data_IF_608583665624
#
_entry.id   IF_608583665624
#
_cell.length_a   1.000
_cell.length_b   1.000
_cell.length_c   1.000
_cell.angle_alpha   90.00
_cell.angle_beta   90.00
_cell.angle_gamma   90.00
#
_symmetry.space_group_name_H-M   'P 1'
#
loop_
_entity.id
_entity.type
_entity.pdbx_description
1 polymer ?
#
# COMPACT_ATOMS: atom_id res chain seq x y z
N UNK A 1 13.96 -68.74 -10.48
CA UNK A 1 15.29 -69.57 -9.78
C UNK A 1 15.90 -68.31 -10.68
N UNK A 2 16.48 -67.65 -9.86
CA UNK A 2 16.60 -67.44 -8.39
C UNK A 2 18.03 -66.03 -8.02
N UNK A 3 17.69 -65.38 -7.31
CA UNK A 3 18.52 -64.61 -6.69
C UNK A 3 19.83 -64.15 -6.81
N UNK A 4 20.63 -62.96 -7.45
CA UNK A 4 21.96 -62.49 -5.84
C UNK A 4 22.15 -60.95 -6.36
N UNK A 5 22.00 -60.45 -5.44
CA UNK A 5 22.51 -59.04 -4.80
C UNK A 5 23.57 -58.65 -4.91
N UNK A 6 23.99 -57.17 -5.65
CA UNK A 6 25.19 -57.00 -5.14
C UNK A 6 24.90 -55.16 -4.91
N UNK A 7 24.84 -54.36 -3.66
CA UNK A 7 24.71 -52.99 -3.30
C UNK A 7 26.33 -52.95 -2.79
N UNK A 8 27.08 -51.88 -3.34
CA UNK A 8 27.91 -51.37 -2.84
C UNK A 8 27.35 -49.77 -2.73
N UNK A 9 28.25 -49.61 -1.46
CA UNK A 9 28.03 -48.52 -0.49
C UNK A 9 29.31 -47.88 -0.66
N UNK A 10 29.33 -46.47 -1.44
CA UNK A 10 30.82 -46.00 -1.40
C UNK A 10 30.21 -44.26 -0.48
N UNK A 11 30.83 -44.53 0.58
CA UNK A 11 30.65 -42.96 1.59
C UNK A 11 31.97 -42.30 1.13
N UNK A 12 31.68 -41.01 0.10
CA UNK A 12 32.66 -40.56 -0.47
C UNK A 12 32.43 -39.20 0.33
N UNK A 13 32.93 -38.21 1.14
CA UNK A 13 32.00 -36.56 1.57
C UNK A 13 32.99 -35.85 0.42
N UNK A 14 32.01 -35.75 -0.48
CA UNK A 14 32.49 -34.07 -0.80
C UNK A 14 31.63 -33.26 -0.22
N UNK A 15 32.62 -32.24 0.82
CA UNK A 15 31.36 -30.95 0.48
C UNK A 15 31.48 -30.59 -0.65
N UNK A 16 30.09 -29.99 -0.77
CA UNK A 16 29.36 -29.38 -1.63
C UNK A 16 29.17 -28.25 -1.31
N UNK A 17 30.38 -27.39 -1.63
CA UNK A 17 30.31 -26.01 -1.69
C UNK A 17 29.23 -25.17 -2.41
N UNK A 18 28.17 -25.56 -2.29
CA UNK A 18 26.62 -25.12 -3.19
C UNK A 18 26.95 -23.80 -3.09
N UNK A 19 27.44 -22.63 -4.07
CA UNK A 19 27.17 -21.42 -4.40
C UNK A 19 25.83 -21.14 -4.48
N UNK A 20 25.40 -20.73 -3.75
CA UNK A 20 23.78 -20.17 -3.72
C UNK A 20 24.26 -18.78 -4.58
N UNK A 21 24.22 -18.95 -5.86
CA UNK A 21 23.94 -17.71 -6.42
C UNK A 21 22.97 -17.36 -6.21
N UNK A 22 22.91 -16.08 -4.85
CA UNK A 22 21.56 -15.15 -4.64
C UNK A 22 21.13 -14.79 -5.50
N UNK A 23 20.26 -15.32 -6.82
CA UNK A 23 19.63 -14.08 -8.36
C UNK A 23 18.96 -13.80 -7.27
N UNK A 24 19.05 -12.14 -6.87
CA UNK A 24 18.17 -11.18 -6.72
C UNK A 24 16.79 -11.32 -7.40
N UNK A 25 15.81 -11.46 -6.59
CA UNK A 25 14.47 -11.63 -7.48
C UNK A 25 14.23 -9.88 -7.94
N UNK A 26 13.88 -9.59 -9.17
CA UNK A 26 13.13 -8.45 -9.46
C UNK A 26 11.80 -8.08 -8.92
N UNK A 27 11.24 -7.75 -7.86
CA UNK A 27 9.97 -7.50 -7.89
C UNK A 27 9.46 -6.21 -8.43
N UNK A 28 8.69 -6.54 -9.18
CA UNK A 28 7.60 -5.46 -9.93
C UNK A 28 6.79 -4.18 -8.85
N UNK A 29 6.88 -3.36 -8.97
CA UNK A 29 5.59 -2.27 -8.13
C UNK A 29 5.52 -1.46 -8.96
N UNK A 30 3.86 -1.46 -8.75
CA UNK A 30 3.37 0.15 -9.41
C UNK A 30 3.09 0.71 -8.71
N UNK A 31 3.53 2.25 -8.91
CA UNK A 31 3.49 3.45 -8.05
C UNK A 31 2.66 4.36 -8.88
N UNK A 32 1.38 4.80 -8.87
CA UNK A 32 0.48 6.02 -8.85
C UNK A 32 0.64 7.68 -7.73
N UNK A 33 0.98 8.44 -8.50
CA UNK A 33 1.06 9.36 -7.67
C UNK A 33 0.23 10.81 -8.10
N UNK A 34 -0.57 11.87 -7.92
CA UNK A 34 -1.01 12.67 -8.30
C UNK A 34 -0.67 13.95 -7.71
N UNK A 35 -0.60 14.88 -8.61
CA UNK A 35 -0.58 16.52 -8.03
C UNK A 35 -1.13 16.42 -7.06
N UNK A 36 -0.83 17.08 -5.92
CA UNK A 36 -1.19 17.44 -4.52
C UNK A 36 -1.22 18.97 -3.84
N UNK A 37 -0.76 19.86 -4.50
CA UNK A 37 -0.81 21.50 -4.23
C UNK A 37 -1.00 21.76 -5.97
N UNK A 38 -1.21 23.15 -5.48
CA UNK A 38 -1.25 24.28 -6.25
C UNK A 38 0.28 24.63 -6.74
N UNK A 39 1.02 24.65 -6.13
CA UNK A 39 2.55 25.11 -6.03
C UNK A 39 2.82 23.55 -7.47
N UNK A 40 2.33 22.76 -7.05
CA UNK A 40 3.03 21.38 -8.03
C UNK A 40 2.70 21.49 -9.45
N UNK A 41 1.84 22.27 -9.95
CA UNK A 41 1.81 22.46 -11.36
C UNK A 41 1.57 23.79 -11.54
N UNK A 42 2.68 24.54 -12.50
CA UNK A 42 3.05 25.74 -13.31
C UNK A 42 2.92 25.85 -14.73
N UNK A 43 2.75 26.94 -14.92
CA UNK A 43 2.77 27.31 -16.23
C UNK A 43 3.62 28.74 -16.57
N UNK A 44 4.83 28.60 -17.30
CA UNK A 44 5.73 29.58 -17.59
C UNK A 44 5.53 30.40 -19.33
N UNK A 45 5.47 31.24 -19.18
CA UNK A 45 5.65 32.35 -20.27
C UNK A 45 6.79 32.25 -21.26
N UNK A 46 7.00 32.86 -22.48
CA UNK A 46 8.14 33.70 -22.42
C UNK A 46 8.52 34.53 -22.04
N UNK A 47 7.88 35.78 -21.28
CA UNK A 47 8.63 36.85 -20.59
C UNK A 47 9.28 36.26 -19.12
N UNK A 48 8.97 34.69 -19.08
CA UNK A 48 9.32 34.09 -17.82
C UNK A 48 8.17 34.33 -16.93
N UNK A 49 7.09 34.78 -16.77
CA UNK A 49 6.09 34.83 -15.70
C UNK A 49 5.32 33.46 -15.37
N UNK A 50 5.49 33.33 -14.25
CA UNK A 50 4.82 32.03 -13.80
C UNK A 50 3.78 32.03 -13.27
N UNK A 51 2.42 31.25 -13.66
CA UNK A 51 1.16 31.22 -13.02
C UNK A 51 1.13 29.55 -12.15
N UNK A 52 1.03 30.13 -10.75
CA UNK A 52 1.19 28.83 -9.57
C UNK A 52 -0.72 28.28 -9.30
N UNK A 53 -1.42 29.19 -10.32
CA UNK A 53 -2.78 29.35 -10.01
C UNK A 53 -4.16 28.80 -10.71
N UNK A 54 -3.80 28.72 -11.96
CA UNK A 54 -4.23 28.74 -13.03
C UNK A 54 -5.18 27.26 -12.82
N UNK A 55 -6.31 27.61 -13.29
CA UNK A 55 -7.78 26.36 -12.89
C UNK A 55 -7.05 25.40 -14.74
N UNK A 56 -6.39 26.00 -15.35
CA UNK A 56 -5.97 25.02 -16.80
C UNK A 56 -4.59 24.92 -16.58
N UNK A 57 -4.26 23.84 -17.42
CA UNK A 57 -2.66 23.23 -17.20
C UNK A 57 -2.97 23.41 -19.07
N UNK A 58 -2.18 24.09 -19.06
CA UNK A 58 -1.94 24.32 -20.96
C UNK A 58 -0.62 23.83 -21.29
N UNK A 59 -0.44 22.59 -21.89
CA UNK A 59 0.72 22.09 -22.26
C UNK A 59 1.21 22.67 -23.18
N UNK A 60 0.87 23.60 -24.24
CA UNK A 60 1.82 24.17 -24.73
C UNK A 60 0.91 25.91 -24.77
N UNK A 61 -0.83 25.63 -25.63
CA UNK A 61 -0.76 26.83 -25.82
C UNK A 61 -2.36 27.35 -25.41
N UNK A 62 -2.23 28.22 -24.73
CA UNK A 62 -3.52 28.85 -24.14
C UNK A 62 -4.15 30.10 -24.69
N UNK A 63 -5.56 29.76 -24.92
CA UNK A 63 -6.62 30.39 -25.51
C UNK A 63 -6.51 31.80 -24.54
N UNK A 64 -5.83 32.51 -24.29
CA UNK A 64 -6.55 34.34 -23.45
C UNK A 64 -7.09 35.34 -24.33
N UNK A 65 -8.04 35.71 -23.45
CA UNK A 65 -8.59 36.88 -24.33
C UNK A 65 -7.96 37.60 -25.14
N UNK A 66 -6.62 37.82 -25.48
CA UNK A 66 -6.15 38.88 -26.19
C UNK A 66 -5.80 38.17 -27.73
N UNK A 67 -5.65 36.70 -27.58
CA UNK A 67 -5.42 35.97 -28.38
C UNK A 67 -4.98 34.55 -28.22
N UNK A 68 -3.39 34.23 -28.39
CA UNK A 68 -3.53 32.77 -28.05
C UNK A 68 -1.83 32.85 -27.63
N UNK A 69 -1.05 32.38 -26.47
CA UNK A 69 -0.32 32.79 -25.47
C UNK A 69 0.29 31.18 -25.84
N UNK A 70 1.51 31.43 -25.85
CA UNK A 70 2.93 30.02 -25.53
C UNK A 70 3.02 30.11 -24.89
N UNK A 71 3.01 28.61 -23.79
CA UNK A 71 3.43 28.33 -22.73
C UNK A 71 5.04 27.91 -22.61
N UNK A 72 6.14 28.19 -22.98
CA UNK A 72 7.05 28.14 -22.81
C UNK A 72 7.55 26.72 -21.96
N UNK A 73 6.90 26.88 -20.93
CA UNK A 73 7.40 25.43 -20.21
C UNK A 73 6.13 25.17 -18.68
N UNK A 74 5.79 24.03 -18.92
CA UNK A 74 4.82 23.90 -17.76
C UNK A 74 5.32 22.62 -17.29
N UNK A 75 5.33 23.14 -15.75
CA UNK A 75 6.37 22.56 -14.82
C UNK A 75 4.71 21.43 -14.26
N UNK A 76 5.69 19.89 -14.01
CA UNK A 76 4.55 19.60 -13.04
C UNK A 76 5.31 18.85 -11.67
N UNK A 77 4.95 18.78 -10.34
CA UNK A 77 5.99 18.76 -9.50
C UNK A 77 5.14 17.29 -8.73
N UNK A 78 5.34 16.00 -8.65
CA UNK A 78 5.16 14.90 -7.53
C UNK A 78 5.72 15.07 -6.53
N UNK A 79 4.93 15.07 -5.58
CA UNK A 79 5.83 15.20 -3.66
C UNK A 79 5.87 14.24 -3.36
N UNK A 80 7.12 13.22 -2.69
CA UNK A 80 7.09 11.96 -1.79
C UNK A 80 6.95 10.76 -2.61
N UNK A 81 7.68 10.56 -3.82
CA UNK A 81 7.87 9.66 -4.45
C UNK A 81 8.64 8.39 -3.84
N UNK A 82 7.76 6.99 -3.87
CA UNK A 82 8.07 6.39 -2.87
C UNK A 82 9.00 4.93 -4.01
N UNK A 83 9.85 5.36 -4.54
CA UNK A 83 11.19 5.14 -5.22
C UNK A 83 12.27 4.79 -4.70
N UNK A 84 12.96 3.37 -4.50
CA UNK A 84 14.37 3.34 -3.72
C UNK A 84 14.57 3.42 -4.90
N UNK A 85 15.91 4.23 -4.28
CA UNK A 85 17.59 4.19 -4.74
C UNK A 85 18.10 2.33 -5.47
N UNK A 86 18.14 2.33 -6.56
CA UNK A 86 18.48 1.49 -7.94
C UNK A 86 17.22 0.49 -8.13
N UNK A 87 16.37 1.35 -7.98
CA UNK A 87 14.77 1.11 -8.68
C UNK A 87 15.29 0.89 -10.36
N UNK A 88 14.74 -0.43 -10.93
CA UNK A 88 14.48 -0.44 -12.65
C UNK A 88 13.41 0.14 -12.95
N UNK A 89 13.13 1.16 -13.57
CA UNK A 89 11.63 1.76 -14.03
C UNK A 89 11.16 0.86 -15.75
N UNK A 90 10.59 0.25 -15.31
CA UNK A 90 10.19 -0.64 -16.44
C UNK A 90 9.05 0.31 -17.32
N UNK A 91 8.44 0.82 -16.95
CA UNK A 91 7.32 2.02 -17.29
C UNK A 91 6.49 3.51 -16.56
N UNK A 92 6.52 4.54 -17.32
CA UNK A 92 6.27 5.58 -16.86
C UNK A 92 5.76 6.21 -17.53
N UNK A 93 4.43 6.73 -16.87
CA UNK A 93 3.27 7.55 -18.25
C UNK A 93 2.85 8.43 -17.51
N UNK A 94 2.70 10.06 -17.67
CA UNK A 94 1.66 10.63 -17.48
C UNK A 94 -0.01 10.59 -17.83
N UNK A 95 -1.05 10.49 -17.07
CA UNK A 95 -2.27 10.84 -17.23
C UNK A 95 -3.06 12.17 -17.09
N UNK A 96 -3.68 12.39 -18.00
CA UNK A 96 -4.30 13.91 -17.81
C UNK A 96 -5.74 13.73 -17.88
N UNK A 97 -6.47 14.70 -17.45
CA UNK A 97 -7.69 14.68 -17.57
C UNK A 97 -8.31 16.17 -18.65
N UNK A 98 -9.10 15.71 -19.43
CA UNK A 98 -9.26 17.14 -20.40
C UNK A 98 -10.43 17.87 -19.86
N UNK A 99 -9.43 19.03 -19.55
CA UNK A 99 -10.03 20.79 -18.99
C UNK A 99 -11.19 20.95 -20.50
N UNK A 100 -10.22 21.31 -21.43
CA UNK A 100 -10.98 21.37 -22.71
C UNK A 100 -10.69 20.98 -23.97
N UNK A 101 -11.50 21.33 -24.82
CA UNK A 101 -11.64 20.26 -26.40
C UNK A 101 -10.41 20.96 -27.05
N UNK A 102 -9.69 20.45 -27.30
CA UNK A 102 -8.26 21.04 -28.32
C UNK A 102 -7.93 19.63 -29.62
N UNK A 103 -8.19 20.20 -30.72
CA UNK A 103 -8.05 19.25 -32.18
C UNK A 103 -6.62 19.71 -32.89
N UNK A 104 -6.18 20.49 -33.15
CA UNK A 104 -5.33 20.90 -33.83
C UNK A 104 -3.96 20.33 -33.47
N UNK A 105 -3.28 19.97 -34.32
CA UNK A 105 -1.84 19.47 -34.45
C UNK A 105 -1.42 20.19 -33.19
N UNK A 106 -0.47 19.08 -32.29
CA UNK A 106 0.02 19.79 -31.16
C UNK A 106 0.66 18.17 -31.19
N UNK A 107 2.47 18.94 -30.79
CA UNK A 107 3.40 18.26 -30.54
C UNK A 107 4.25 18.94 -28.96
N UNK A 108 4.65 18.08 -28.04
CA UNK A 108 5.45 18.43 -27.16
C UNK A 108 6.60 17.67 -26.69
N UNK A 109 7.78 18.54 -26.10
CA UNK A 109 8.83 17.38 -25.12
C UNK A 109 8.73 17.61 -24.02
N UNK A 110 9.17 16.60 -23.07
CA UNK A 110 9.18 15.73 -22.07
C UNK A 110 10.39 16.13 -21.75
N UNK A 111 10.53 16.20 -20.49
CA UNK A 111 12.52 15.61 -19.95
C UNK A 111 11.93 16.30 -18.41
N UNK A 112 13.05 15.59 -17.67
CA UNK A 112 12.96 15.81 -16.16
C UNK A 112 13.61 17.09 -15.51
N UNK A 113 13.35 17.25 -14.33
CA UNK A 113 14.49 18.01 -13.59
C UNK A 113 15.44 17.25 -13.07
N UNK A 114 16.60 17.13 -13.65
CA UNK A 114 17.46 17.04 -13.24
C UNK A 114 18.51 17.03 -12.22
N UNK A 115 17.20 17.04 -10.68
CA UNK A 115 17.80 17.24 -9.57
C UNK A 115 17.68 15.38 -8.44
N UNK A 116 18.04 15.61 -7.50
CA UNK A 116 18.30 14.84 -6.51
C UNK A 116 16.51 14.44 -5.94
N UNK A 117 15.94 15.64 -5.76
CA UNK A 117 14.57 16.05 -4.94
C UNK A 117 14.23 17.71 -6.26
N UNK A 118 13.40 17.51 -6.67
CA UNK A 118 12.56 18.72 -7.18
C UNK A 118 12.09 19.70 -6.10
N UNK A 119 12.24 21.17 -6.06
CA UNK A 119 11.80 21.90 -5.10
C UNK A 119 10.65 22.58 -5.58
N UNK A 120 9.60 22.89 -5.20
CA UNK A 120 8.01 23.20 -5.41
C UNK A 120 8.53 24.54 -6.53
N UNK A 121 7.37 24.90 -7.61
CA UNK A 121 7.42 25.89 -8.09
C UNK A 121 6.89 27.23 -7.62
N UNK A 122 7.81 28.41 -7.92
CA UNK A 122 7.44 29.65 -7.32
C UNK A 122 7.35 30.24 -8.56
N UNK A 123 6.26 31.89 -8.10
CA UNK A 123 6.29 32.94 -9.18
C UNK A 123 7.49 33.74 -9.46
N UNK A 124 8.82 33.35 -8.92
CA UNK A 124 10.23 33.84 -9.29
C UNK A 124 10.50 33.56 -11.33
N UNK A 125 10.86 34.45 -12.10
CA UNK A 125 10.40 34.30 -13.33
C UNK A 125 11.67 33.44 -13.76
N UNK A 126 11.55 32.98 -14.77
CA UNK A 126 12.00 31.61 -15.47
C UNK A 126 11.95 30.25 -14.22
N UNK A 127 11.35 30.49 -13.72
CA UNK A 127 11.32 29.03 -12.40
C UNK A 127 11.36 27.80 -13.01
N UNK A 128 10.69 27.77 -14.18
CA UNK A 128 10.42 26.38 -14.39
C UNK A 128 11.75 26.14 -15.76
N UNK A 129 11.61 27.03 -16.77
CA UNK A 129 12.84 27.07 -17.59
C UNK A 129 14.18 26.89 -17.45
N UNK A 130 14.76 27.75 -16.40
CA UNK A 130 16.09 27.64 -15.85
C UNK A 130 16.31 26.32 -15.74
N UNK A 131 15.55 25.69 -14.74
CA UNK A 131 15.27 24.40 -14.21
C UNK A 131 16.61 23.36 -15.09
N UNK A 132 17.63 22.63 -13.83
CA UNK A 132 18.56 21.84 -14.81
C UNK A 132 17.86 20.87 -15.67
N UNK A 133 18.04 20.40 -16.90
CA UNK A 133 17.14 19.08 -17.21
C UNK A 133 17.83 17.90 -17.34
N UNK A 134 16.83 16.83 -17.48
CA UNK A 134 17.59 15.57 -18.06
C UNK A 134 18.33 15.43 -19.20
N UNK A 135 19.24 14.60 -19.44
CA UNK A 135 19.74 14.19 -20.95
C UNK A 135 19.01 13.66 -21.72
N UNK A 136 17.66 12.60 -21.20
CA UNK A 136 17.08 11.92 -21.50
C UNK A 136 15.49 12.72 -21.81
N UNK A 137 15.08 12.72 -22.95
CA UNK A 137 13.89 13.75 -23.07
C UNK A 137 13.00 13.00 -24.30
N UNK A 138 11.94 12.58 -24.08
CA UNK A 138 10.46 12.08 -24.83
C UNK A 138 9.80 13.21 -25.79
N UNK A 139 9.53 12.71 -26.90
CA UNK A 139 9.07 13.39 -27.88
C UNK A 139 7.29 12.75 -28.05
N UNK A 140 6.12 14.02 -27.54
CA UNK A 140 5.17 13.22 -27.97
C UNK A 140 4.64 14.09 -29.11
N UNK A 141 4.50 13.18 -29.95
CA UNK A 141 4.37 14.00 -31.29
C UNK A 141 2.69 13.24 -31.82
N UNK A 142 2.28 13.86 -32.26
CA UNK A 142 0.45 14.16 -32.75
C UNK A 142 -0.22 13.29 -31.80
N UNK A 143 -0.42 14.13 -30.75
CA UNK A 143 -0.87 14.48 -29.71
C UNK A 143 -2.78 14.23 -30.21
N UNK A 144 -3.31 12.86 -29.98
CA UNK A 144 -4.71 12.76 -30.28
C UNK A 144 -5.43 14.14 -29.82
N UNK A 145 -6.31 14.35 -30.52
CA UNK A 145 -7.09 15.32 -30.46
C UNK A 145 -8.26 15.04 -28.54
N UNK A 146 -8.15 16.05 -28.34
CA UNK A 146 -8.71 16.05 -27.09
C UNK A 146 -10.55 16.29 -27.31
N UNK A 147 -11.61 15.71 -27.31
CA UNK A 147 -12.61 15.87 -27.95
C UNK A 147 -13.75 16.17 -26.95
N UNK A 148 -13.48 15.09 -25.61
CA UNK A 148 -14.19 15.64 -24.56
C UNK A 148 -14.14 15.77 -23.20
N UNK A 149 -14.40 16.71 -22.52
CA UNK A 149 -13.99 17.11 -21.25
C UNK A 149 -14.47 16.25 -20.56
N UNK A 150 -13.50 15.83 -19.33
CA UNK A 150 -13.52 14.95 -18.71
C UNK A 150 -13.38 14.07 -18.36
N UNK A 151 -12.60 13.46 -19.62
CA UNK A 151 -12.01 12.33 -20.69
C UNK A 151 -10.07 12.28 -20.19
N UNK A 152 -10.20 11.06 -19.61
CA UNK A 152 -9.02 11.01 -19.26
C UNK A 152 -8.78 9.14 -19.42
N UNK A 153 -8.15 8.78 -21.19
CA UNK A 153 -7.47 7.83 -21.81
C UNK A 153 -6.74 8.04 -22.39
N UNK A 154 -6.48 6.50 -23.17
CA UNK A 154 -5.10 6.22 -24.13
C UNK A 154 -4.83 8.13 -25.15
N UNK A 155 -5.65 8.84 -25.60
CA UNK A 155 -5.47 9.84 -25.78
C UNK A 155 -4.74 11.35 -25.00
N UNK A 156 -4.94 10.93 -23.87
CA UNK A 156 -4.90 11.73 -22.71
C UNK A 156 -3.23 11.29 -21.67
N UNK A 157 -2.61 10.06 -22.26
CA UNK A 157 -1.71 9.33 -22.06
C UNK A 157 -0.41 9.72 -23.00
N UNK A 158 0.75 10.43 -22.12
CA UNK A 158 2.05 10.81 -22.60
C UNK A 158 2.38 9.23 -23.16
N UNK A 159 3.46 9.12 -24.13
CA UNK A 159 4.23 8.03 -24.28
C UNK A 159 4.93 7.40 -22.85
N UNK A 160 6.11 6.53 -22.91
CA UNK A 160 6.68 6.13 -22.39
C UNK A 160 8.29 6.99 -21.41
N UNK A 161 7.81 7.20 -20.38
CA UNK A 161 9.00 7.88 -19.95
C UNK A 161 9.87 7.61 -18.80
N UNK A 162 9.97 6.45 -18.82
CA UNK A 162 11.06 5.56 -18.00
C UNK A 162 12.26 5.88 -18.21
N UNK A 163 12.92 6.43 -19.72
CA UNK A 163 14.50 7.31 -19.39
C UNK A 163 14.11 8.28 -19.05
N UNK A 164 13.27 8.97 -18.44
CA UNK A 164 13.17 10.41 -18.15
C UNK A 164 13.61 9.78 -16.26
N UNK A 165 12.51 9.11 -15.64
CA UNK A 165 12.39 8.57 -14.40
C UNK A 165 13.53 7.76 -14.47
N UNK A 166 14.46 7.05 -14.83
CA UNK A 166 15.49 6.49 -14.80
C UNK A 166 16.81 7.10 -14.11
N UNK A 167 16.61 8.27 -15.04
CA UNK A 167 17.74 8.89 -14.99
C UNK A 167 17.86 9.97 -13.55
N UNK A 168 15.92 10.20 -13.32
CA UNK A 168 15.97 10.82 -12.17
C UNK A 168 16.44 9.96 -10.52
N UNK A 169 15.69 8.61 -11.06
CA UNK A 169 16.20 7.83 -9.30
C UNK A 169 17.88 7.29 -9.81
N UNK A 170 18.36 7.23 -10.92
CA UNK A 170 19.66 7.11 -10.73
C UNK A 170 20.96 7.52 -10.20
N UNK A 171 20.52 9.04 -9.58
CA UNK A 171 21.10 10.24 -9.30
C UNK A 171 21.40 9.80 -8.27
N UNK A 172 22.75 10.38 -7.74
CA UNK A 172 23.53 9.75 -6.98
C UNK A 172 22.69 10.06 -4.80
N UNK A 173 21.97 11.55 -5.04
CA UNK A 173 21.10 11.63 -3.74
C UNK A 173 19.92 11.13 -4.20
N UNK A 174 19.42 10.63 -4.66
CA UNK A 174 18.25 10.17 -4.97
C UNK A 174 17.83 9.00 -3.33
N UNK A 175 17.05 9.28 -3.13
CA UNK A 175 16.13 8.69 -2.04
C UNK A 175 14.20 8.78 -2.17
N UNK A 176 14.27 7.39 -1.61
CA UNK A 176 12.59 7.32 -1.44
C UNK A 176 12.06 8.60 -0.43
N UNK A 177 10.56 8.58 -1.25
CA UNK A 177 10.08 10.49 -0.42
C UNK A 177 11.11 11.40 -1.30
N UNK A 178 11.87 11.22 -1.63
CA UNK A 178 12.45 12.62 -3.12
C UNK A 178 11.46 12.72 -4.12
N UNK A 179 11.01 14.02 -4.69
CA UNK A 179 9.86 14.81 -5.81
C UNK A 179 10.69 14.36 -7.27
N UNK A 180 9.92 14.41 -7.70
CA UNK A 180 10.12 14.04 -9.20
C UNK A 180 9.53 15.44 -10.11
N UNK A 181 10.28 16.22 -10.35
CA UNK A 181 9.33 17.05 -11.38
C UNK A 181 9.85 16.99 -13.43
N UNK A 182 8.83 17.01 -13.89
CA UNK A 182 8.59 17.00 -15.37
C UNK A 182 7.71 18.25 -15.68
N UNK A 183 8.80 18.94 -17.38
CA UNK A 183 9.14 19.94 -17.66
C UNK A 183 8.36 19.26 -19.22
N UNK A 184 7.01 19.97 -19.46
CA UNK A 184 6.58 19.79 -21.12
C UNK A 184 6.90 21.03 -21.65
N UNK A 185 7.44 21.15 -22.66
CA UNK A 185 8.46 22.43 -23.72
C UNK A 185 7.93 22.23 -25.09
N UNK A 186 8.07 23.39 -25.81
CA UNK A 186 7.75 23.51 -27.47
C UNK A 186 8.77 22.26 -27.82
N UNK A 187 8.87 21.86 -29.17
CA UNK A 187 9.84 21.16 -29.61
C UNK A 187 10.66 21.92 -30.53
N UNK A 188 12.31 22.08 -30.30
CA UNK A 188 12.52 23.09 -30.93
C UNK A 188 12.54 23.13 -32.40
N UNK A 189 11.97 24.55 -33.44
CA UNK A 189 11.17 24.33 -34.86
C UNK A 189 10.31 23.48 -35.06
N UNK A 190 9.70 23.01 -33.89
CA UNK A 190 8.22 22.64 -34.13
C UNK A 190 7.28 23.60 -34.64
N UNK A 191 6.00 23.54 -35.23
CA UNK A 191 4.99 24.29 -35.67
C UNK A 191 3.51 24.68 -35.02
N UNK A 192 3.79 22.82 -34.85
CA UNK A 192 2.15 21.99 -34.27
C UNK A 192 2.18 22.41 -32.67
N UNK A 193 1.60 23.78 -32.51
CA UNK A 193 1.53 24.21 -31.29
C UNK A 193 -0.29 24.21 -30.74
N UNK A 194 -0.91 23.08 -31.45
CA UNK A 194 -2.35 22.97 -30.84
C UNK A 194 -2.51 22.67 -29.23
N UNK A 195 -3.75 23.27 -28.98
CA UNK A 195 -3.83 23.02 -27.81
C UNK A 195 -4.36 22.08 -27.28
N UNK A 196 -3.60 21.49 -25.76
CA UNK A 196 -4.27 20.29 -24.78
C UNK A 196 -4.23 20.81 -23.60
N UNK A 197 -5.25 20.85 -23.31
CA UNK A 197 -5.41 22.23 -21.65
C UNK A 197 -6.33 20.67 -20.86
N UNK A 198 -5.23 20.93 -19.94
CA UNK A 198 -5.59 19.94 -18.65
C UNK A 198 -6.22 20.27 -17.46
N UNK A 199 -6.82 19.56 -16.91
CA UNK A 199 -7.30 19.88 -15.60
C UNK A 199 -6.32 19.98 -14.58
N UNK A 200 -5.77 21.01 -13.68
CA UNK A 200 -5.20 21.64 -13.09
C UNK A 200 -4.94 21.21 -11.67
N UNK A 201 -4.37 20.82 -10.59
CA UNK A 201 -4.82 21.15 -9.25
C UNK A 201 -6.15 22.24 -8.92
N UNK A 202 -5.67 23.08 -9.21
CA UNK A 202 -6.55 24.14 -8.76
C UNK A 202 -7.95 24.19 -9.43
N UNK A 203 -8.28 23.59 -10.06
CA UNK A 203 -9.52 23.05 -10.94
C UNK A 203 -10.26 21.63 -10.42
N UNK A 204 -9.49 20.74 -9.86
CA UNK A 204 -9.59 19.62 -9.27
C UNK A 204 -8.93 18.94 -8.54
N UNK A 205 -8.37 19.00 -7.92
CA UNK A 205 -7.52 17.72 -7.28
C UNK A 205 -7.25 15.99 -7.60
N UNK A 206 -8.58 15.47 -7.49
CA UNK A 206 -9.52 14.13 -7.98
C UNK A 206 -8.52 14.46 -9.69
N UNK A 207 -8.47 15.32 -10.30
CA UNK A 207 -8.71 15.04 -11.89
C UNK A 207 -7.20 15.00 -12.07
N UNK A 208 -6.41 16.45 -11.29
CA UNK A 208 -5.01 16.73 -11.51
C UNK A 208 -3.82 15.30 -12.24
N UNK A 209 -2.94 16.07 -12.97
CA UNK A 209 -2.23 15.03 -13.07
C UNK A 209 -1.82 13.62 -12.49
N UNK A 210 -1.68 12.49 -13.07
CA UNK A 210 -1.43 11.31 -12.41
C UNK A 210 -0.06 10.79 -13.08
N UNK A 211 0.74 10.37 -12.48
CA UNK A 211 2.25 9.82 -12.75
C UNK A 211 1.63 8.72 -12.42
N UNK A 212 2.20 7.77 -13.17
CA UNK A 212 2.20 6.29 -13.22
C UNK A 212 3.26 5.79 -13.33
N UNK A 213 4.00 4.69 -12.57
CA UNK A 213 5.33 4.01 -12.63
C UNK A 213 5.24 2.86 -12.49
N UNK A 214 5.69 1.64 -13.36
CA UNK A 214 5.77 0.57 -12.96
C UNK A 214 7.66 0.81 -12.96
N UNK A 215 8.34 -0.25 -12.22
CA UNK A 215 9.39 -0.54 -11.55
C UNK A 215 10.09 -1.45 -10.93
N UNK A 216 11.06 -2.42 -11.40
CA UNK A 216 11.58 -3.26 -10.27
C UNK A 216 12.41 -3.11 -9.29
N UNK A 217 12.82 -3.48 -8.02
CA UNK A 217 13.48 -3.70 -6.81
C UNK A 217 14.45 -4.87 -6.58
N UNK A 218 15.79 -4.41 -7.23
CA UNK A 218 16.71 -5.85 -6.92
C UNK A 218 16.89 -5.95 -5.15
N UNK A 219 15.77 -7.03 -4.66
CA UNK A 219 15.94 -7.03 -3.54
C UNK A 219 17.18 -7.81 -3.13
N UNK A 220 17.26 -7.40 -2.28
CA UNK A 220 19.48 -8.50 -1.90
C UNK A 220 18.88 -9.00 -0.84
N UNK A 221 18.88 -10.41 -0.82
CA UNK A 221 19.07 -11.35 0.41
C UNK A 221 19.41 -10.48 1.48
N UNK A 222 18.84 -10.20 2.63
CA UNK A 222 19.17 -9.91 3.67
C UNK A 222 19.81 -11.30 4.06
N UNK A 223 21.20 -11.15 5.02
CA UNK A 223 22.11 -11.91 5.60
C UNK A 223 21.16 -12.55 6.72
N UNK A 224 21.32 -14.21 6.16
CA UNK A 224 21.08 -14.69 7.63
C UNK A 224 21.88 -14.45 8.80
N UNK A 225 21.18 -14.15 9.73
CA UNK A 225 21.71 -13.87 11.01
C UNK A 225 22.83 -15.14 11.59
N UNK A 226 24.35 -14.83 11.49
CA UNK A 226 24.95 -16.09 12.25
C UNK A 226 24.04 -16.44 13.81
N UNK A 227 24.64 -17.89 14.13
CA UNK A 227 23.43 -18.35 15.07
C UNK A 227 24.09 -17.91 15.87
N UNK A 228 23.14 -17.32 17.27
CA UNK A 228 23.47 -16.23 18.80
C UNK A 228 24.18 -17.39 19.32
N UNK A 229 25.33 -17.49 19.91
CA UNK A 229 26.35 -18.25 20.72
C UNK A 229 25.22 -18.81 21.93
N UNK A 230 25.36 -20.10 22.01
CA UNK A 230 24.36 -20.17 23.46
C UNK A 230 24.70 -20.10 24.37
N UNK A 231 24.05 -19.25 25.48
CA UNK A 231 24.10 -18.64 26.81
C UNK A 231 24.71 -19.86 27.80
N UNK A 232 26.60 -19.70 28.74
CA UNK A 232 27.23 -20.44 28.88
C UNK A 232 25.90 -20.12 30.30
N UNK A 233 25.80 -21.53 31.20
CA UNK A 233 25.28 -21.11 32.32
C UNK A 233 26.02 -20.64 33.17
N UNK A 234 25.50 -19.72 33.78
CA UNK A 234 25.74 -18.81 34.61
C UNK A 234 26.31 -19.36 36.01
N UNK A 235 27.42 -19.53 36.61
CA UNK A 235 27.99 -20.61 37.70
C UNK A 235 26.52 -20.05 39.52
N UNK A 236 26.41 -21.25 40.41
CA UNK A 236 25.32 -21.04 41.00
C UNK A 236 26.10 -20.50 42.15
N UNK A 237 25.40 -19.44 42.76
CA UNK A 237 26.09 -18.66 43.45
C UNK A 237 25.75 -19.30 45.38
N UNK A 238 26.97 -19.64 46.03
CA UNK A 238 27.01 -20.35 47.27
C UNK A 238 26.34 -19.53 48.11
N UNK A 239 25.81 -19.86 49.04
CA UNK A 239 24.78 -19.78 50.22
C UNK A 239 25.83 -18.67 51.08
N UNK A 240 24.58 -17.46 51.53
CA UNK A 240 25.09 -16.54 52.23
C UNK A 240 24.64 -16.84 53.26
N UNK A 241 26.03 -16.62 54.65
CA UNK A 241 25.33 -17.25 56.17
C UNK A 241 24.11 -16.27 56.62
N UNK A 242 23.46 -17.39 57.80
CA UNK A 242 22.61 -15.93 58.30
C UNK A 242 22.82 -15.07 59.24
N UNK A 243 21.87 -13.68 59.10
CA UNK A 243 22.03 -12.95 59.71
C UNK A 243 21.95 -13.01 61.38
N UNK A 244 22.71 -11.58 61.95
CA UNK A 244 22.80 -11.96 63.45
C UNK A 244 21.58 -10.93 63.94
N UNK A 245 21.24 -11.22 65.23
CA UNK A 245 20.08 -10.60 65.57
C UNK A 245 20.59 -8.94 66.55
N UNK A 246 19.66 -7.88 65.95
CA UNK A 246 19.96 -6.98 65.96
C UNK A 246 19.08 -6.59 67.27
N UNK A 247 20.07 -5.66 68.20
CA UNK A 247 18.93 -5.47 69.39
C UNK A 247 17.73 -4.00 69.43
N UNK A 248 16.64 -4.35 70.07
CA UNK A 248 15.72 -2.76 69.92
C UNK A 248 16.20 -2.07 71.20
N UNK A 249 16.26 -0.72 70.93
CA UNK A 249 15.23 0.23 71.14
C UNK A 249 14.90 0.77 70.66
N UNK A 250 13.46 2.31 70.41
CA UNK A 250 12.89 2.97 71.72
C UNK A 250 11.89 3.98 70.87
N UNK A 251 11.04 4.37 72.06
CA UNK A 251 9.77 4.80 70.87
C UNK A 251 10.02 6.42 70.64
N UNK A 252 9.17 6.58 69.15
CA UNK A 252 9.46 7.77 68.14
C UNK A 252 7.91 8.36 68.78
N UNK A 253 8.06 9.46 69.49
CA UNK A 253 6.57 10.46 69.68
C UNK A 253 5.85 10.77 68.53
N UNK A 254 4.51 10.83 69.49
CA UNK A 254 3.09 11.05 68.76
C UNK A 254 2.74 12.26 67.76
N UNK A 255 2.29 11.78 66.32
CA UNK A 255 2.40 12.92 64.89
C UNK A 255 1.57 14.30 64.82
N UNK A 256 2.58 15.01 64.15
CA UNK A 256 1.94 16.04 63.77
C UNK A 256 1.36 16.19 62.28
N UNK A 257 0.15 16.97 62.09
CA UNK A 257 -0.34 16.86 60.82
C UNK A 257 0.23 16.94 59.86
N UNK A 258 0.48 16.49 58.67
CA UNK A 258 0.81 16.92 57.22
C UNK A 258 -0.34 17.32 56.50
N UNK A 259 0.48 18.46 55.77
CA UNK A 259 -0.71 19.08 55.05
C UNK A 259 -1.59 18.36 53.70
N UNK A 260 -2.80 18.48 53.27
CA UNK A 260 -3.12 17.93 52.03
C UNK A 260 -2.42 18.01 51.26
N UNK A 261 -2.08 16.66 50.39
CA UNK A 261 -1.29 16.94 49.20
C UNK A 261 -2.14 17.74 48.34
N UNK A 262 -1.23 18.56 47.44
CA UNK A 262 -1.48 19.54 46.69
C UNK A 262 -1.45 18.29 45.22
N UNK A 263 -2.77 18.86 44.47
CA UNK A 263 -3.24 18.25 43.26
C UNK A 263 -2.16 18.10 42.27
N UNK A 264 -1.64 16.94 41.89
CA UNK A 264 -0.60 16.65 40.65
C UNK A 264 -1.51 16.81 39.46
N UNK A 265 -0.72 17.83 38.54
CA UNK A 265 -1.25 18.20 37.74
C UNK A 265 -1.63 16.75 36.69
N UNK A 266 -2.56 16.37 35.87
CA UNK A 266 -3.02 15.63 34.71
C UNK A 266 -1.69 15.78 33.87
N UNK A 267 -1.36 14.41 33.63
CA UNK A 267 -0.32 15.11 32.60
C UNK A 267 -1.20 14.64 31.17
N UNK A 268 -0.94 15.51 30.13
CA UNK A 268 -1.49 15.71 29.40
C UNK A 268 -1.11 14.46 28.01
N UNK A 269 -2.58 13.84 27.56
CA UNK A 269 -2.56 12.62 27.33
C UNK A 269 -2.16 12.94 25.80
N UNK A 270 -1.03 11.43 25.84
CA UNK A 270 0.35 11.70 25.10
C UNK A 270 -0.39 11.55 23.72
N UNK A 271 0.11 12.11 22.35
CA UNK A 271 -0.66 12.32 21.02
C UNK A 271 -1.05 10.88 20.56
N UNK A 272 -2.10 10.23 20.08
CA UNK A 272 -2.33 9.45 19.15
C UNK A 272 -1.49 8.92 18.23
N UNK A 273 -1.36 7.37 18.17
CA UNK A 273 0.02 7.29 16.95
C UNK A 273 -0.92 8.08 15.79
N UNK A 274 0.15 8.57 15.06
CA UNK A 274 -0.76 8.63 13.86
C UNK A 274 -0.60 7.29 12.92
N UNK A 275 -2.01 7.07 12.27
CA UNK A 275 -2.05 5.66 11.65
C UNK A 275 -0.92 5.11 10.64
N UNK A 276 -0.37 4.25 10.29
CA UNK A 276 0.80 3.78 9.74
C UNK A 276 0.07 4.39 8.25
N UNK A 277 1.73 4.76 7.77
CA UNK A 277 1.09 4.90 6.00
C UNK A 277 0.31 4.02 5.30
N UNK A 278 -0.78 4.06 4.02
CA UNK A 278 -1.31 2.58 3.99
C UNK A 278 -0.42 2.03 3.29
N UNK A 279 -0.02 0.81 3.60
CA UNK A 279 0.55 0.30 2.40
C UNK A 279 0.47 -0.60 1.21
N UNK A 280 1.14 -0.56 0.13
CA UNK A 280 0.54 -0.65 -0.61
C UNK A 280 0.20 -1.91 -1.08
N UNK A 281 -0.94 -2.64 -1.73
CA UNK A 281 -0.72 -4.12 -2.03
C UNK A 281 -0.18 -4.65 -2.70
N UNK A 282 0.31 -5.57 -2.34
CA UNK A 282 1.97 -6.47 -2.75
C UNK A 282 1.56 -6.36 -4.37
N UNK A 283 2.54 -6.16 -5.26
CA UNK A 283 2.31 -6.97 -6.75
C UNK A 283 1.95 -8.29 -7.00
N UNK A 284 0.98 -8.22 -8.10
CA UNK A 284 0.50 -9.28 -8.54
C UNK A 284 0.08 -10.09 -7.67
N UNK A 285 -0.28 -9.67 -6.45
CA UNK A 285 -1.49 -10.05 -4.95
C UNK A 285 -2.84 -10.56 -5.84
N UNK A 286 -2.74 -11.92 -6.21
CA UNK A 286 -4.13 -12.53 -7.19
C UNK A 286 -4.95 -13.02 -6.07
N UNK A 287 -6.21 -12.24 -6.29
CA UNK A 287 -7.04 -12.22 -5.35
C UNK A 287 -8.44 -13.44 -6.48
N UNK A 288 -8.81 -14.32 -5.75
CA UNK A 288 -10.16 -14.52 -6.29
C UNK A 288 -11.29 -14.81 -5.62
N UNK A 289 -12.13 -14.27 -6.05
CA UNK A 289 -13.60 -13.99 -5.82
C UNK A 289 -14.34 -15.00 -6.16
N UNK A 290 -15.39 -15.67 -5.08
CA UNK A 290 -16.23 -16.03 -5.18
C UNK A 290 -17.13 -16.84 -4.31
N UNK A 291 -18.54 -16.93 -4.53
CA UNK A 291 -19.59 -17.42 -3.51
C UNK A 291 -20.50 -18.18 -4.31
N UNK A 292 -21.93 -18.44 -3.64
CA UNK A 292 -22.76 -19.67 -3.78
C UNK A 292 -21.96 -20.67 -4.10
N UNK A 293 -21.47 -21.23 -3.79
CA UNK A 293 -20.49 -22.48 -3.25
C UNK A 293 -21.10 -23.52 -2.82
N UNK A 294 -20.98 -24.84 -2.77
CA UNK A 294 -21.47 -26.57 -2.80
C UNK A 294 -20.87 -27.59 -1.45
N UNK A 295 -20.88 -28.34 -0.65
CA UNK A 295 -19.94 -29.23 -0.87
C UNK A 295 -19.66 -30.24 -1.61
N UNK A 296 -19.61 -29.81 -3.14
CA UNK A 296 -19.32 -31.06 -4.37
C UNK A 296 -17.94 -31.13 -5.31
N UNK A 297 -17.74 -32.03 -5.83
CA UNK A 297 -16.50 -32.44 -6.57
C UNK A 297 -15.90 -30.86 -7.28
N UNK A 298 -17.48 -30.55 -7.77
CA UNK A 298 -16.93 -28.94 -8.77
C UNK A 298 -16.84 -28.01 -7.89
N UNK A 299 -16.90 -28.11 -6.83
CA UNK A 299 -16.52 -26.65 -6.04
C UNK A 299 -15.09 -26.87 -5.69
N UNK A 300 -14.46 -27.92 -5.36
CA UNK A 300 -13.30 -28.55 -5.34
C UNK A 300 -12.23 -28.27 -6.64
N UNK A 301 -13.23 -28.43 -7.86
CA UNK A 301 -12.20 -28.65 -9.38
C UNK A 301 -12.66 -26.73 -9.20
N UNK A 302 -13.23 -26.50 -8.82
CA UNK A 302 -13.01 -24.46 -8.75
C UNK A 302 -11.58 -24.08 -7.84
N UNK A 303 -11.34 -24.73 -6.83
CA UNK A 303 -10.65 -24.41 -6.00
C UNK A 303 -9.32 -24.80 -6.28
N UNK A 304 -8.95 -26.02 -7.12
CA UNK A 304 -7.64 -26.72 -7.63
C UNK A 304 -7.35 -25.41 -8.24
N UNK A 305 -8.43 -25.18 -9.78
CA UNK A 305 -8.09 -23.91 -10.70
C UNK A 305 -7.97 -22.81 -10.03
N UNK A 306 -8.23 -22.33 -8.79
CA UNK A 306 -7.96 -21.00 -8.15
C UNK A 306 -6.49 -21.86 -7.62
N UNK A 307 -6.27 -22.59 -7.15
CA UNK A 307 -4.85 -22.84 -6.90
C UNK A 307 -3.81 -23.00 -7.56
N UNK A 308 -4.12 -23.45 -8.64
CA UNK A 308 -3.05 -23.19 -9.96
C UNK A 308 -2.98 -22.30 -10.88
N UNK A 309 -3.72 -21.28 -10.88
CA UNK A 309 -4.20 -19.81 -11.18
C UNK A 309 -2.83 -18.92 -10.72
N UNK A 310 -2.41 -19.75 -9.29
CA UNK A 310 -1.77 -18.92 -7.82
C UNK A 310 -2.38 -18.01 -7.24
N UNK A 311 -3.64 -18.17 -6.64
CA UNK A 311 -4.33 -16.95 -5.82
C UNK A 311 -3.50 -17.26 -4.91
N UNK A 312 -3.34 -16.08 -4.00
CA UNK A 312 -2.64 -15.58 -3.26
C UNK A 312 -3.93 -15.21 -1.68
N UNK A 313 -5.12 -15.15 -1.40
CA UNK A 313 -6.44 -15.15 -1.01
C UNK A 313 -7.50 -15.55 -1.60
N UNK A 314 -8.59 -15.74 -1.10
CA UNK A 314 -9.80 -16.12 -1.19
C UNK A 314 -10.87 -14.96 -0.70
N UNK A 315 -11.43 -14.77 -1.31
CA UNK A 315 -12.33 -13.38 -0.77
C UNK A 315 -14.04 -14.90 -0.91
N UNK A 316 -14.57 -14.72 -0.52
CA UNK A 316 -15.84 -15.96 -0.56
C UNK A 316 -17.25 -14.62 -0.23
N UNK A 317 -17.86 -14.99 -1.55
CA UNK A 317 -18.76 -13.45 -1.12
C UNK A 317 -19.99 -14.42 -0.72
N UNK A 318 -20.53 -15.12 0.53
CA UNK A 318 -21.38 -15.32 0.70
C UNK A 318 -22.07 -16.99 -0.27
N UNK A 319 -23.10 -17.69 0.62
CA UNK A 319 -23.14 -18.75 0.28
C UNK A 319 -22.12 -20.12 0.19
N UNK A 320 -21.88 -20.75 1.39
CA UNK A 320 -20.38 -20.80 1.34
C UNK A 320 -20.26 -22.35 1.54
N UNK A 321 -21.25 -23.36 1.37
CA UNK A 321 -21.54 -24.22 1.29
C UNK A 321 -22.92 -24.92 1.23
N UNK A 322 -23.96 -23.93 0.90
CA UNK A 322 -25.69 -24.61 1.06
C UNK A 322 -26.30 -25.85 2.31
N UNK A 323 -25.27 -26.83 2.62
CA UNK A 323 -25.30 -27.79 4.02
C UNK A 323 -25.11 -27.21 5.67
N UNK A 324 -25.02 -26.27 5.56
CA UNK A 324 -25.38 -25.80 6.90
C UNK A 324 -23.87 -26.53 8.09
N UNK A 325 -22.53 -26.59 6.93
CA UNK A 325 -21.73 -27.99 8.03
C UNK A 325 -20.07 -26.83 7.89
N UNK A 326 -19.98 -26.16 8.87
CA UNK A 326 -18.74 -25.56 8.87
C UNK A 326 -17.35 -25.96 8.88
N UNK A 327 -17.62 -27.58 9.42
CA UNK A 327 -16.55 -28.60 9.64
C UNK A 327 -16.17 -28.92 8.16
N UNK A 328 -17.49 -29.49 7.69
CA UNK A 328 -16.81 -29.45 6.04
C UNK A 328 -16.33 -28.55 5.14
N UNK A 329 -16.93 -27.80 5.31
CA UNK A 329 -16.58 -26.38 4.66
C UNK A 329 -15.34 -25.70 4.68
N UNK A 330 -14.87 -26.11 5.68
CA UNK A 330 -13.67 -25.44 6.45
C UNK A 330 -12.33 -26.57 5.72
N UNK A 331 -12.89 -27.99 5.96
CA UNK A 331 -11.83 -29.03 5.81
C UNK A 331 -11.75 -28.84 3.84
N UNK A 332 -13.01 -28.79 3.47
CA UNK A 332 -12.74 -28.80 2.01
C UNK A 332 -11.27 -27.57 1.72
N UNK A 333 -11.59 -26.22 2.38
CA UNK A 333 -10.61 -25.17 2.09
C UNK A 333 -9.32 -26.06 2.02
N UNK A 334 -9.01 -26.72 3.50
CA UNK A 334 -8.12 -26.97 3.73
C UNK A 334 -7.03 -28.27 3.45
N UNK A 335 -8.11 -29.08 2.63
CA UNK A 335 -7.34 -30.00 1.91
C UNK A 335 -6.95 -29.64 0.41
N UNK A 336 -7.11 -28.37 -0.09
CA UNK A 336 -6.65 -27.64 -1.11
C UNK A 336 -5.42 -26.64 -0.86
N UNK A 337 -5.94 -25.88 -0.53
CA UNK A 337 -5.10 -24.55 0.34
C UNK A 337 -4.18 -24.63 1.28
N UNK A 338 -4.74 -25.78 2.55
CA UNK A 338 -3.85 -25.53 3.78
C UNK A 338 -4.74 -24.55 4.32
N UNK A 339 -4.44 -24.64 5.93
CA UNK A 339 -4.86 -24.11 7.18
C UNK A 339 -4.75 -22.77 7.34
N UNK A 340 -3.48 -22.30 6.50
CA UNK A 340 -2.85 -20.75 7.02
C UNK A 340 -2.91 -20.23 5.49
N UNK A 341 -3.62 -20.62 4.29
CA UNK A 341 -4.14 -19.96 3.51
C UNK A 341 -5.03 -18.88 3.41
N UNK A 342 -4.91 -18.15 3.25
CA UNK A 342 -5.82 -16.58 3.87
C UNK A 342 -7.28 -16.73 3.44
N UNK A 343 -8.02 -16.75 3.63
CA UNK A 343 -9.42 -16.78 3.49
C UNK A 343 -10.29 -15.94 3.96
N UNK A 344 -11.24 -15.24 3.31
CA UNK A 344 -11.82 -14.20 4.22
C UNK A 344 -13.32 -14.51 3.33
N UNK A 345 -14.55 -14.35 4.10
CA UNK A 345 -15.80 -14.20 3.85
C UNK A 345 -16.95 -13.37 3.99
N UNK A 346 -18.04 -13.04 3.78
CA UNK A 346 -18.86 -12.50 4.05
C UNK A 346 -19.75 -13.44 3.92
N UNK A 347 -20.98 -13.05 5.15
CA UNK A 347 -22.31 -14.21 5.82
C UNK A 347 -23.18 -14.32 4.25
N UNK A 348 -23.51 -15.24 3.96
CA UNK A 348 -24.39 -15.39 2.86
C UNK A 348 -26.32 -16.34 3.62
N UNK A 349 -27.23 -15.98 2.64
CA UNK A 349 -28.58 -16.21 3.93
C UNK A 349 -28.36 -18.10 3.77
N UNK A 350 -27.77 -18.55 3.17
CA UNK A 350 -27.74 -20.29 4.02
C UNK A 350 -26.54 -20.32 5.06
N UNK A 351 -26.00 -19.26 5.55
CA UNK A 351 -24.80 -19.71 6.27
C UNK A 351 -25.49 -19.25 8.15
N UNK A 352 -26.93 -18.72 8.01
CA UNK A 352 -27.51 -17.91 9.20
C UNK A 352 -27.71 -18.90 10.34
N UNK A 353 -28.19 -20.03 10.18
CA UNK A 353 -28.13 -20.71 11.27
C UNK A 353 -27.05 -21.26 11.79
N UNK A 354 -25.51 -21.42 11.18
CA UNK A 354 -24.56 -21.64 12.11
C UNK A 354 -23.39 -20.62 11.96
N UNK A 355 -23.45 -19.37 11.48
CA UNK A 355 -22.83 -18.39 11.44
C UNK A 355 -22.43 -18.16 12.79
N UNK A 356 -22.55 -17.86 14.01
CA UNK A 356 -22.12 -17.30 15.24
C UNK A 356 -22.59 -18.56 16.41
N UNK A 357 -22.01 -19.62 16.32
CA UNK A 357 -22.22 -20.69 16.92
C UNK A 357 -20.88 -21.47 17.29
N UNK A 358 -21.13 -22.05 18.48
CA UNK A 358 -19.41 -22.40 18.65
C UNK A 358 -19.47 -23.50 17.65
N UNK A 359 -17.93 -23.32 17.22
CA UNK A 359 -17.82 -23.76 15.87
C UNK A 359 -18.39 -23.92 14.36
N UNK A 360 -18.83 -22.51 14.58
CA UNK A 360 -19.67 -21.89 13.49
C UNK A 360 -18.87 -21.81 12.32
N UNK A 361 -19.51 -21.01 11.40
CA UNK A 361 -18.72 -20.62 10.10
C UNK A 361 -17.68 -18.94 10.76
N UNK A 362 -18.22 -18.11 11.77
CA UNK A 362 -17.71 -17.56 12.37
C UNK A 362 -16.39 -17.82 12.93
N UNK A 363 -16.77 -18.87 13.80
CA UNK A 363 -15.55 -19.15 14.36
C UNK A 363 -14.26 -19.81 13.62
N UNK A 364 -14.68 -20.06 12.71
CA UNK A 364 -13.61 -21.01 11.98
C UNK A 364 -12.85 -19.63 11.08
N UNK A 365 -13.59 -18.63 10.45
CA UNK A 365 -13.16 -17.38 9.91
C UNK A 365 -12.01 -16.70 11.22
N UNK A 366 -12.76 -16.14 12.51
CA UNK A 366 -12.08 -16.01 13.02
C UNK A 366 -10.81 -16.82 13.72
N UNK A 367 -10.27 -18.17 13.81
CA UNK A 367 -9.36 -19.11 14.24
C UNK A 367 -8.67 -18.76 13.01
N UNK A 368 -9.22 -18.66 11.59
CA UNK A 368 -8.23 -18.54 11.05
C UNK A 368 -7.24 -17.27 10.58
N UNK A 369 -8.27 -15.71 11.12
CA UNK A 369 -7.45 -14.49 10.52
C UNK A 369 -6.83 -14.58 12.14
N UNK A 370 -7.01 -14.72 13.38
CA UNK A 370 -6.09 -15.15 14.60
C UNK A 370 -4.54 -15.60 14.20
N UNK A 371 -4.51 -16.83 13.33
CA UNK A 371 -3.20 -17.43 12.62
C UNK A 371 -2.71 -16.46 11.46
N UNK A 372 -3.38 -15.44 10.89
CA UNK A 372 -2.73 -14.75 9.74
C UNK A 372 -1.96 -13.65 11.13
N UNK A 373 -3.25 -13.07 11.27
CA UNK A 373 -1.98 -11.85 12.18
C UNK A 373 -1.26 -12.34 13.20
N UNK A 374 -0.98 -13.54 13.32
CA UNK A 374 0.49 -13.81 14.26
C UNK A 374 1.29 -14.31 13.12
N UNK A 375 0.95 -14.63 11.74
CA UNK A 375 1.86 -14.37 10.67
C UNK A 375 2.65 -13.13 10.33
N UNK A 376 1.39 -12.53 10.29
CA UNK A 376 1.45 -11.22 9.98
C UNK A 376 2.23 -10.14 10.53
N UNK A 377 2.02 -10.20 12.31
CA UNK A 377 2.66 -9.64 13.14
C UNK A 377 1.56 -8.03 13.54
N UNK A 378 0.41 -8.21 12.89
CA UNK A 378 -0.61 -6.77 12.75
C UNK A 378 -2.21 -7.58 12.74
N UNK A 379 -2.77 -6.58 13.12
CA UNK A 379 -4.35 -6.72 12.81
C UNK A 379 -4.51 -7.00 11.52
N UNK A 380 -5.53 -7.47 11.31
CA UNK A 380 -5.94 -7.70 9.72
C UNK A 380 -7.24 -7.14 9.73
N UNK A 381 -8.37 -7.44 10.61
CA UNK A 381 -9.32 -6.96 10.06
C UNK A 381 -10.06 -6.23 11.42
N UNK A 382 -10.84 -5.26 11.07
CA UNK A 382 -11.23 -4.12 12.08
C UNK A 382 -13.31 -4.63 11.81
N UNK A 383 -13.86 -4.15 13.06
CA UNK A 383 -15.09 -4.45 12.80
C UNK A 383 -15.92 -5.68 13.16
N UNK A 384 -17.05 -5.89 12.61
CA UNK A 384 -17.59 -7.64 12.72
C UNK A 384 -17.19 -7.88 11.60
N UNK A 385 -16.67 -9.27 11.84
CA UNK A 385 -16.21 -10.22 10.85
C UNK A 385 -17.21 -10.50 9.89
N UNK A 386 -16.80 -10.85 8.34
CA UNK A 386 -18.03 -11.40 7.91
C UNK A 386 -19.71 -10.37 7.72
N UNK A 387 -19.38 -9.55 8.50
CA UNK A 387 -21.20 -8.99 7.80
C UNK A 387 -20.84 -7.62 8.23
N UNK A 388 -19.66 -6.75 9.10
CA UNK A 388 -19.56 -5.37 8.97
C UNK A 388 -18.04 -5.16 9.24
N UNK A 389 -17.24 -5.66 8.67
CA UNK A 389 -15.30 -5.20 8.58
C UNK A 389 -14.92 -4.89 7.64
N UNK A 390 -13.82 -3.73 8.00
CA UNK A 390 -12.78 -3.33 7.32
C UNK A 390 -11.05 -4.00 7.51
N UNK A 391 -10.89 -4.69 6.35
CA UNK A 391 -9.64 -5.31 6.18
C UNK A 391 -8.88 -4.77 5.29
N UNK A 392 -7.34 -4.71 5.90
CA UNK A 392 -6.30 -4.79 5.44
C UNK A 392 -5.11 -5.55 5.59
N UNK A 393 -4.71 -6.55 4.15
CA UNK A 393 -3.97 -7.44 3.85
C UNK A 393 -3.13 -7.84 2.92
N UNK A 394 -2.04 -7.83 3.33
CA UNK A 394 -0.81 -7.48 2.42
C UNK A 394 -1.01 -6.13 1.15
N UNK A 395 -1.42 -5.21 2.19
CA UNK A 395 -1.56 -3.92 1.59
C UNK A 395 -2.55 -3.66 0.96
N UNK A 396 -3.72 -4.31 0.33
CA UNK A 396 -4.78 -4.80 0.30
C UNK A 396 -6.11 -4.22 1.26
N UNK A 397 -6.76 -2.96 1.12
CA UNK A 397 -7.96 -2.60 2.20
C UNK A 397 -9.28 -2.82 1.07
N UNK A 398 -9.77 -3.69 1.84
CA UNK A 398 -11.43 -3.67 1.20
C UNK A 398 -12.18 -4.24 2.81
N UNK A 399 -13.38 -3.95 2.02
CA UNK A 399 -14.66 -3.82 3.54
C UNK A 399 -15.58 -5.48 2.43
N UNK A 400 -15.98 -5.75 4.14
CA UNK A 400 -17.08 -6.77 3.79
C UNK A 400 -18.05 -6.48 4.70
N UNK A 401 -19.46 -6.55 3.41
CA UNK A 401 -20.88 -5.86 3.95
C UNK A 401 -21.51 -7.07 3.63
N UNK A 402 -22.33 -7.84 4.48
CA UNK A 402 -23.62 -8.92 4.33
C UNK A 402 -24.72 -8.06 4.60
N UNK A 403 -25.46 -7.10 3.61
CA UNK A 403 -26.47 -6.43 3.98
C UNK A 403 -27.51 -7.35 4.10
N UNK A 404 -28.72 -7.38 4.70
CA UNK A 404 -29.66 -8.05 4.98
C UNK A 404 -30.05 -9.72 5.32
N UNK A 405 -29.34 -10.07 6.25
CA UNK A 405 -28.60 -10.91 7.28
C UNK A 405 -29.47 -10.94 8.17
N UNK A 406 -28.86 -9.22 8.47
CA UNK A 406 -29.21 -8.51 10.07
C UNK A 406 -30.43 -9.16 11.02
N UNK A 407 -31.45 -9.14 10.67
CA UNK A 407 -32.66 -10.03 11.29
C UNK A 407 -32.63 -11.00 12.00
N UNK A 408 -31.57 -11.78 11.96
CA UNK A 408 -31.00 -13.39 12.54
C UNK A 408 -30.23 -13.26 13.19
N UNK A 409 -29.28 -11.85 13.31
CA UNK A 409 -28.25 -11.46 14.18
C UNK A 409 -28.17 -10.91 15.07
N UNK A 410 -29.40 -9.97 15.07
CA UNK A 410 -29.77 -8.93 15.83
C UNK A 410 -30.68 -9.10 17.10
N UNK A 411 -31.21 -10.80 17.16
CA UNK A 411 -31.73 -11.36 18.21
C UNK A 411 -30.52 -11.34 19.37
N UNK A 412 -29.59 -11.44 19.84
CA UNK A 412 -28.94 -11.43 20.71
C UNK A 412 -28.18 -10.28 21.68
N UNK A 413 -28.34 -9.19 20.54
CA UNK A 413 -27.96 -7.80 21.65
C UNK A 413 -29.04 -7.38 22.85
N UNK A 414 -29.96 -8.53 22.61
CA UNK A 414 -30.86 -8.20 23.69
C UNK A 414 -30.72 -9.31 25.12
N UNK A 415 -29.71 -10.15 25.07
CA UNK A 415 -29.71 -11.13 26.54
C UNK A 415 -28.29 -11.23 26.90
N UNK A 416 -27.65 -10.42 26.83
CA UNK A 416 -26.69 -10.65 27.47
C UNK A 416 -25.55 -9.29 27.80
N UNK A 417 -25.77 -8.58 28.88
CA UNK A 417 -25.76 -7.34 29.68
C UNK A 417 -23.69 -7.41 30.05
N UNK A 418 -23.30 -8.50 29.89
CA UNK A 418 -21.68 -8.87 30.70
C UNK A 418 -20.75 -8.88 30.08
N UNK A 419 -20.70 -8.93 28.50
CA UNK A 419 -19.86 -8.73 27.44
C UNK A 419 -19.88 -7.46 26.94
N UNK A 420 -20.46 -6.73 27.10
CA UNK A 420 -20.59 -5.56 25.95
C UNK A 420 -19.88 -4.05 26.76
N UNK A 421 -19.61 -4.39 28.33
CA UNK A 421 -18.80 -3.31 28.86
C UNK A 421 -17.23 -3.47 28.87
N UNK A 422 -16.87 -4.92 28.25
CA UNK A 422 -15.00 -4.72 28.30
C UNK A 422 -15.09 -4.89 26.75
N UNK A 423 -15.74 -4.80 25.46
CA UNK A 423 -15.77 -4.63 24.14
C UNK A 423 -15.77 -2.66 24.66
N UNK A 424 -16.63 -1.90 25.15
CA UNK A 424 -17.36 -0.98 24.82
C UNK A 424 -15.95 0.48 25.29
N UNK A 425 -15.26 -0.36 26.47
CA UNK A 425 -14.49 0.30 27.17
C UNK A 425 -13.37 0.49 26.46
N UNK A 426 -13.05 -0.40 25.19
CA UNK A 426 -11.83 -0.40 23.96
C UNK A 426 -11.81 1.09 22.66
N UNK A 427 -13.85 1.61 23.05
CA UNK A 427 -13.64 1.62 21.56
C UNK A 427 -14.29 3.81 22.14
N UNK A 428 -14.15 4.39 23.43
CA UNK A 428 -14.25 5.77 23.19
C UNK A 428 -13.24 6.56 23.95
N UNK A 429 -12.41 6.61 22.39
CA UNK A 429 -11.42 7.86 23.00
C UNK A 429 -11.06 7.62 21.16
N UNK A 430 -11.60 8.00 20.20
CA UNK A 430 -10.82 8.20 18.88
C UNK A 430 -12.22 9.29 18.09
N UNK A 431 -12.97 10.15 18.51
CA UNK A 431 -13.92 11.08 17.68
C UNK A 431 -14.23 12.83 18.86
N UNK A 432 -12.73 13.19 18.20
CA UNK A 432 -12.92 14.90 18.92
C UNK A 432 -11.68 15.07 18.50
#
# INVERSE_FOLDING_TARGET
MGNSSSRILVLGLYSLLIFFSSDALAQAVTLEVRISASQNDAEEVASGAVSLTSPDLDLMLDRVATGTELKTAVGMLWTGVQIPKGAIITKAYIVFTTDEVGSAPANVRLTGQAANSAGSFTTASFNISSRPRTVSTVDWVNIPPWNTVGESGLAQQTPDLSPIIQEIVNRSGWAAGNNIAIIVQPIPNDTNYGPRTAVSFNASAIQAPLLHIEYTTVVTPTPTPAPTPTPTPAPTPTPTPDPTPIPTPSPTPIPTTTPAPTPIPTATPAPTPTPPPPTSTIPNFKVAFVGDLFLTQGTRDLYQMIKNEGAQMLLLLGDLDHANNPNAWEQQINDIFGPDFPVFAVIGNHETKKWDIPNGYLHKLLDRLERLEQIEGHLICTGEVGTKSACNYKGLFFILAGPGTWPVVDQRIASSSDDAEELANRTVNLIS
#
